data_IF_067062445189
#
_entry.id   IF_067062445189
#
_cell.length_a   1.000
_cell.length_b   1.000
_cell.length_c   1.000
_cell.angle_alpha   90.00
_cell.angle_beta   90.00
_cell.angle_gamma   90.00
#
_symmetry.space_group_name_H-M   'P 1'
#
loop_
_entity.id
_entity.type
_entity.pdbx_description
1 polymer ?
#
# COMPACT_ATOMS: atom_id res chain seq x y z
N UNK A 1 -30.92 21.23 -3.49
CA UNK A 1 -29.77 21.03 -3.47
C UNK A 1 -29.16 22.18 -4.09
N UNK A 2 -27.84 23.04 -3.85
CA UNK A 2 -27.69 24.17 -4.84
C UNK A 2 -26.64 23.47 -6.14
N UNK A 3 -26.70 23.72 -6.93
CA UNK A 3 -25.62 23.49 -8.33
C UNK A 3 -24.14 23.61 -8.16
N UNK A 4 -23.05 22.95 -8.91
CA UNK A 4 -21.97 23.68 -8.61
C UNK A 4 -21.66 25.03 -9.93
N UNK A 5 -21.33 26.40 -9.50
CA UNK A 5 -21.45 27.91 -10.66
C UNK A 5 -19.92 27.66 -10.95
N UNK A 6 -19.27 28.06 -12.01
CA UNK A 6 -18.14 28.50 -12.58
C UNK A 6 -18.76 29.67 -13.79
N UNK A 7 -17.85 30.43 -13.26
CA UNK A 7 -17.98 31.82 -14.03
C UNK A 7 -16.46 32.17 -14.69
N UNK A 8 -16.70 32.47 -15.69
CA UNK A 8 -15.82 32.84 -16.26
C UNK A 8 -14.18 32.40 -16.42
N UNK A 9 -13.88 31.40 -16.83
CA UNK A 9 -12.95 30.01 -17.32
C UNK A 9 -12.46 30.95 -18.33
N UNK A 10 -11.07 30.89 -18.25
CA UNK A 10 -10.14 31.36 -18.94
C UNK A 10 -8.70 30.89 -19.48
N UNK A 11 -8.97 29.71 -18.25
CA UNK A 11 -7.64 28.62 -18.81
C UNK A 11 -7.04 28.29 -19.85
N UNK A 12 -5.87 28.49 -20.47
CA UNK A 12 -5.34 27.84 -21.70
C UNK A 12 -6.32 28.20 -22.83
N UNK A 13 -7.22 27.50 -23.36
CA UNK A 13 -7.60 28.28 -24.49
C UNK A 13 -9.22 28.47 -24.29
N UNK A 14 -9.59 28.22 -22.94
CA UNK A 14 -11.43 28.63 -22.73
C UNK A 14 -11.53 30.08 -22.96
N UNK A 15 -12.34 30.11 -23.54
CA UNK A 15 -13.20 31.29 -24.04
C UNK A 15 -14.01 32.22 -23.12
N UNK A 16 -13.95 32.47 -21.65
CA UNK A 16 -14.28 32.85 -20.46
C UNK A 16 -15.68 32.59 -20.55
N UNK A 17 -15.67 31.09 -20.28
CA UNK A 17 -17.04 30.41 -20.31
C UNK A 17 -17.56 30.03 -18.48
N UNK A 18 -18.70 30.50 -18.68
CA UNK A 18 -19.57 29.91 -17.33
C UNK A 18 -20.38 28.78 -17.98
N UNK A 19 -20.76 28.35 -16.68
CA UNK A 19 -21.42 26.80 -16.70
C UNK A 19 -22.21 26.80 -15.11
N UNK A 20 -23.13 26.08 -15.04
CA UNK A 20 -23.97 25.66 -14.20
C UNK A 20 -23.98 23.56 -14.13
N UNK A 21 -23.59 23.13 -13.33
CA UNK A 21 -22.92 21.96 -13.24
C UNK A 21 -24.28 21.19 -11.93
N UNK A 22 -25.22 20.18 -12.50
CA UNK A 22 -25.97 19.54 -11.24
C UNK A 22 -24.91 18.74 -10.44
N UNK A 23 -25.29 19.36 -9.04
CA UNK A 23 -24.50 18.66 -7.83
C UNK A 23 -25.24 17.31 -7.90
N UNK A 24 -24.40 16.23 -7.37
CA UNK A 24 -24.88 14.64 -7.05
C UNK A 24 -25.38 13.82 -8.34
N UNK A 25 -24.78 14.42 -9.40
CA UNK A 25 -24.91 13.78 -10.79
C UNK A 25 -23.32 13.31 -11.21
N UNK A 26 -23.86 12.21 -12.22
CA UNK A 26 -22.40 11.71 -13.21
C UNK A 26 -22.80 12.74 -14.27
N UNK A 27 -21.44 13.10 -14.43
CA UNK A 27 -21.37 14.45 -15.70
C UNK A 27 -20.63 14.52 -16.13
N UNK A 28 -20.51 13.93 -17.46
CA UNK A 28 -19.51 13.54 -19.07
C UNK A 28 -19.33 15.03 -19.31
N UNK A 29 -18.02 15.33 -19.75
CA UNK A 29 -17.53 16.63 -20.56
C UNK A 29 -17.03 15.78 -21.77
N UNK A 30 -17.85 16.17 -22.84
CA UNK A 30 -17.72 15.70 -24.06
C UNK A 30 -17.08 16.76 -25.06
N UNK A 31 -16.75 16.23 -26.15
CA UNK A 31 -16.07 17.48 -27.95
C UNK A 31 -14.96 16.82 -28.02
N UNK A 32 -14.33 17.36 -29.01
CA UNK A 32 -13.43 16.77 -30.29
C UNK A 32 -12.09 17.35 -29.05
N UNK A 33 -11.09 16.74 -29.03
CA UNK A 33 -9.33 16.77 -28.98
C UNK A 33 -9.12 18.28 -28.62
N UNK A 34 -8.85 18.83 -28.24
CA UNK A 34 -8.17 20.08 -28.12
C UNK A 34 -9.67 21.30 -27.44
N UNK A 35 -10.79 20.42 -27.46
CA UNK A 35 -11.59 21.48 -27.25
C UNK A 35 -12.05 22.26 -25.44
N UNK A 36 -10.90 21.86 -24.64
CA UNK A 36 -10.82 22.14 -23.67
C UNK A 36 -11.26 22.15 -22.61
N UNK A 37 -12.07 20.50 -22.72
CA UNK A 37 -12.24 19.65 -21.78
C UNK A 37 -11.75 19.43 -20.26
N UNK A 38 -10.31 18.96 -21.00
CA UNK A 38 -9.46 18.48 -19.83
C UNK A 38 -8.78 20.23 -18.91
N UNK A 39 -8.95 20.90 -19.64
CA UNK A 39 -8.54 21.95 -19.22
C UNK A 39 -9.77 22.82 -18.30
N UNK A 40 -11.06 22.68 -18.40
CA UNK A 40 -11.93 23.12 -17.58
C UNK A 40 -12.18 22.23 -16.25
N UNK A 41 -12.33 21.13 -16.39
CA UNK A 41 -12.12 19.58 -15.42
C UNK A 41 -11.03 19.74 -14.62
N UNK A 42 -9.67 19.88 -15.37
CA UNK A 42 -8.85 19.39 -14.35
C UNK A 42 -8.06 20.70 -14.14
N UNK A 43 -7.72 21.77 -14.95
CA UNK A 43 -6.82 22.89 -14.67
C UNK A 43 -7.74 24.22 -14.24
N UNK A 44 -8.86 24.03 -14.07
CA UNK A 44 -9.98 24.87 -13.83
C UNK A 44 -10.72 24.17 -12.44
N UNK A 45 -11.50 23.23 -13.07
CA UNK A 45 -12.41 22.86 -11.51
C UNK A 45 -11.66 22.27 -10.65
N UNK A 46 -10.60 21.24 -11.16
CA UNK A 46 -10.18 20.49 -9.97
C UNK A 46 -9.09 21.26 -9.05
N UNK A 47 -8.18 21.88 -10.01
CA UNK A 47 -7.08 23.00 -9.01
C UNK A 47 -8.04 24.39 -8.27
N UNK A 48 -9.16 24.79 -8.82
CA UNK A 48 -10.06 25.41 -7.76
C UNK A 48 -10.18 25.09 -6.65
N UNK A 49 -10.26 23.40 -6.85
CA UNK A 49 -11.24 22.70 -5.19
C UNK A 49 -10.01 22.58 -4.61
N UNK A 50 -8.77 21.92 -5.28
CA UNK A 50 -7.94 21.58 -4.58
C UNK A 50 -7.18 23.18 -3.63
N UNK A 51 -7.24 23.94 -3.98
CA UNK A 51 -6.69 25.43 -3.76
C UNK A 51 -7.82 26.17 -2.62
N UNK A 52 -9.03 25.52 -2.76
CA UNK A 52 -9.96 25.80 -1.65
C UNK A 52 -9.62 25.17 -0.40
N UNK A 53 -9.44 23.95 -0.74
CA UNK A 53 -9.22 22.99 0.19
C UNK A 53 -8.03 23.02 0.85
N UNK A 54 -6.70 23.65 -0.08
CA UNK A 54 -5.40 23.56 0.73
C UNK A 54 -5.42 24.73 1.61
N UNK A 55 -6.00 25.88 1.21
CA UNK A 55 -6.00 27.19 1.97
C UNK A 55 -7.12 26.89 3.45
N UNK A 56 -8.07 26.36 3.32
CA UNK A 56 -8.97 25.72 4.49
C UNK A 56 -8.01 25.36 5.40
N UNK A 57 -6.92 24.58 5.21
CA UNK A 57 -5.75 23.70 6.10
C UNK A 57 -4.87 24.24 6.54
N UNK A 58 -4.99 25.95 5.58
CA UNK A 58 -3.54 26.62 6.28
C UNK A 58 -2.68 27.17 5.47
N UNK A 59 -2.57 25.95 4.21
CA UNK A 59 -1.51 26.10 2.92
C UNK A 59 -1.75 27.49 2.22
N UNK A 60 -0.67 28.14 2.14
CA UNK A 60 -0.30 29.69 0.85
C UNK A 60 0.11 29.85 -0.17
N UNK A 61 -0.08 30.95 -1.10
CA UNK A 61 0.45 30.55 -2.12
C UNK A 61 0.59 29.96 -3.74
N UNK A 62 -0.56 28.85 -3.31
CA UNK A 62 -1.31 28.20 -4.78
C UNK A 62 -1.88 29.20 -5.47
N UNK A 63 -1.62 28.94 -6.35
CA UNK A 63 -1.67 29.37 -7.57
C UNK A 63 -3.31 28.75 -8.32
N UNK A 64 -3.81 30.58 -7.86
CA UNK A 64 -5.40 30.45 -8.61
C UNK A 64 -5.77 30.09 -10.15
N UNK A 65 -6.53 29.36 -10.95
CA UNK A 65 -6.73 29.25 -12.50
C UNK A 65 -7.35 30.96 -12.81
N UNK A 66 -7.16 30.62 -13.78
CA UNK A 66 -7.97 31.96 -14.26
C UNK A 66 -9.05 31.75 -14.80
N UNK A 67 -10.25 32.23 -13.42
CA UNK A 67 -11.43 31.96 -13.13
C UNK A 67 -12.34 33.42 -12.49
N UNK A 68 -13.09 33.63 -12.48
CA UNK A 68 -14.03 34.93 -11.95
C UNK A 68 -14.01 34.48 -10.44
N UNK A 69 -14.88 32.95 -10.49
CA UNK A 69 -15.48 32.35 -9.35
C UNK A 69 -16.14 31.43 -9.57
N UNK A 70 -15.75 29.99 -8.23
CA UNK A 70 -16.34 29.20 -8.73
C UNK A 70 -17.24 28.80 -7.40
N UNK A 71 -18.47 28.29 -7.12
CA UNK A 71 -19.65 28.19 -6.25
C UNK A 71 -19.94 26.97 -5.77
N UNK A 72 -20.13 26.35 -4.82
CA UNK A 72 -20.68 25.34 -4.06
C UNK A 72 -20.11 23.96 -4.62
N UNK A 73 -18.62 24.04 -4.73
CA UNK A 73 -17.69 22.90 -4.56
C UNK A 73 -17.31 22.25 -3.80
N UNK A 74 -17.14 21.03 -4.10
CA UNK A 74 -16.77 19.95 -3.07
C UNK A 74 -15.01 20.01 -2.75
N UNK A 75 -14.30 19.19 -1.88
CA UNK A 75 -13.22 18.68 -2.14
C UNK A 75 -13.04 18.08 -3.24
N UNK A 76 -12.11 18.39 -4.53
CA UNK A 76 -12.25 17.22 -5.24
C UNK A 76 -10.58 16.29 -5.27
N UNK A 77 -11.55 14.93 -5.91
CA UNK A 77 -10.20 14.09 -6.21
C UNK A 77 -10.15 13.82 -7.81
N UNK A 78 -8.60 13.69 -8.18
CA UNK A 78 -8.10 13.54 -9.54
C UNK A 78 -8.04 12.22 -9.72
N UNK A 79 -8.58 11.42 -10.52
CA UNK A 79 -8.27 9.82 -10.58
C UNK A 79 -8.17 9.62 -12.20
N UNK A 80 -6.29 9.33 -11.99
CA UNK A 80 -5.98 9.32 -13.49
C UNK A 80 -5.27 8.03 -13.72
N UNK A 81 -5.28 7.65 -15.27
CA UNK A 81 -4.62 6.69 -15.62
C UNK A 81 -3.00 6.79 -15.66
N UNK A 82 -2.30 7.03 -14.45
CA UNK A 82 -1.38 7.41 -14.18
C UNK A 82 0.04 6.14 -13.96
N UNK A 83 0.83 5.67 -14.77
CA UNK A 83 1.56 4.52 -14.66
C UNK A 83 1.55 3.98 -13.38
N UNK A 84 1.70 3.14 -13.55
CA UNK A 84 1.69 1.71 -12.06
C UNK A 84 2.97 1.93 -11.85
N UNK A 85 2.60 2.38 -10.15
CA UNK A 85 3.97 2.28 -9.33
C UNK A 85 4.91 1.30 -9.66
N UNK A 86 6.05 1.08 -10.42
CA UNK A 86 7.28 0.12 -10.70
C UNK A 86 7.74 -0.16 -9.84
N UNK A 87 7.93 0.36 -8.27
CA UNK A 87 8.46 -0.71 -7.34
C UNK A 87 7.84 -1.60 -6.98
N UNK A 88 9.25 -2.82 -7.42
CA UNK A 88 8.90 -4.01 -7.29
C UNK A 88 8.83 -4.64 -6.29
N UNK A 89 8.50 -3.59 -5.05
CA UNK A 89 7.75 -4.24 -3.89
C UNK A 89 6.61 -3.48 -3.63
N UNK A 90 5.75 -2.93 -4.57
CA UNK A 90 4.57 -2.55 -4.77
C UNK A 90 3.75 -3.37 -5.32
N UNK A 91 3.03 -4.09 -4.61
CA UNK A 91 1.84 -5.08 -4.55
C UNK A 91 0.66 -4.37 -4.80
N UNK A 92 -0.37 -5.12 -5.25
CA UNK A 92 -1.86 -4.51 -4.80
C UNK A 92 -2.19 -4.81 -3.74
N UNK A 93 -1.50 -5.28 -2.76
CA UNK A 93 -1.56 -5.65 -1.26
C UNK A 93 -0.98 -4.17 -0.59
N UNK A 94 0.05 -4.17 -0.82
CA UNK A 94 0.87 -2.51 -0.76
C UNK A 94 0.26 -1.29 -1.45
N UNK A 95 -0.42 -1.48 -2.22
CA UNK A 95 -1.22 -0.17 -2.64
C UNK A 95 -2.49 -0.31 -2.02
N UNK A 96 -3.23 -1.52 -1.63
CA UNK A 96 -4.81 -1.09 -1.13
C UNK A 96 -4.58 -0.97 0.43
N UNK A 97 -3.38 -1.12 0.96
CA UNK A 97 -2.89 -1.31 2.64
C UNK A 97 -3.51 -2.51 2.91
N UNK A 98 -4.16 -3.25 2.32
CA UNK A 98 -4.62 -4.99 2.60
C UNK A 98 -3.77 -5.55 3.27
N UNK A 99 -2.09 -5.49 2.81
CA UNK A 99 -1.31 -6.29 3.38
C UNK A 99 -0.94 -5.83 4.60
N UNK A 100 -0.72 -4.28 4.82
CA UNK A 100 -0.76 -4.17 6.45
C UNK A 100 -1.82 -4.28 7.35
N UNK A 101 -2.73 -4.61 6.83
CA UNK A 101 -4.27 -5.40 8.03
C UNK A 101 -4.04 -7.28 7.86
N UNK A 102 -3.34 -7.61 6.44
CA UNK A 102 -3.07 -8.94 6.75
C UNK A 102 -1.84 -9.25 7.88
N UNK A 103 -0.89 -8.34 8.04
CA UNK A 103 0.25 -8.65 9.12
C UNK A 103 -0.44 -8.39 10.26
N UNK A 104 -1.46 -7.62 10.26
CA UNK A 104 -1.93 -7.44 11.95
C UNK A 104 -2.81 -8.60 12.36
N UNK A 105 -3.32 -9.59 11.12
CA UNK A 105 -4.18 -10.64 11.18
C UNK A 105 -3.80 -11.51 11.61
N UNK A 106 -2.49 -12.51 10.54
CA UNK A 106 -0.93 -12.89 10.92
C UNK A 106 -0.84 -12.88 12.25
N UNK A 107 0.00 -11.81 12.37
CA UNK A 107 0.40 -11.23 13.84
C UNK A 107 -0.66 -11.63 15.31
N UNK A 108 -1.80 -11.88 15.49
CA UNK A 108 -2.71 -12.07 16.53
C UNK A 108 -3.33 -13.40 16.51
N UNK A 109 -3.49 -14.02 14.94
CA UNK A 109 -4.26 -14.99 14.79
C UNK A 109 -3.41 -16.38 14.09
N UNK A 110 -1.88 -16.06 14.09
CA UNK A 110 -1.33 -16.95 13.47
C UNK A 110 -0.62 -18.31 14.64
N UNK A 111 -0.74 -19.43 14.07
CA UNK A 111 -0.86 -20.65 14.54
C UNK A 111 0.69 -20.56 14.47
N UNK A 112 1.36 -21.51 14.78
CA UNK A 112 3.00 -21.26 15.09
C UNK A 112 3.26 -22.71 15.70
N UNK A 113 4.77 -23.35 15.22
CA UNK A 113 5.50 -23.64 16.51
C UNK A 113 6.55 -23.64 17.25
N UNK A 114 6.34 -24.14 18.79
CA UNK A 114 7.64 -22.93 19.13
C UNK A 114 8.98 -23.67 19.07
N UNK A 115 10.12 -23.32 18.26
CA UNK A 115 10.66 -23.60 18.53
C UNK A 115 11.84 -24.31 19.36
N UNK A 116 11.03 -24.15 20.37
CA UNK A 116 12.29 -25.24 21.82
C UNK A 116 11.08 -26.27 22.32
N UNK A 117 10.09 -26.30 21.90
CA UNK A 117 9.29 -27.69 22.71
C UNK A 117 8.50 -28.46 21.85
N UNK A 118 8.59 -27.44 20.42
CA UNK A 118 7.75 -28.36 19.25
C UNK A 118 6.28 -28.38 19.14
N UNK A 119 5.59 -27.83 20.55
CA UNK A 119 3.80 -27.34 20.21
C UNK A 119 3.27 -26.52 19.53
N UNK A 120 2.33 -26.57 19.07
CA UNK A 120 1.65 -25.95 18.39
C UNK A 120 1.07 -24.68 18.99
N UNK A 121 1.81 -23.30 18.90
CA UNK A 121 1.35 -22.25 19.86
C UNK A 121 0.73 -21.47 18.99
N UNK A 122 -1.05 -20.88 19.58
CA UNK A 122 -1.01 -19.93 18.88
C UNK A 122 -0.94 -18.39 19.44
N UNK A 123 -1.20 -17.62 18.35
CA UNK A 123 -0.26 -15.91 19.06
C UNK A 123 -0.94 -15.40 20.12
N UNK A 124 -2.34 -15.62 19.58
CA UNK A 124 -3.65 -15.26 20.83
C UNK A 124 -3.63 -15.70 21.92
N UNK A 125 -2.97 -16.80 22.37
CA UNK A 125 -2.79 -17.62 23.59
C UNK A 125 -1.23 -17.34 24.06
N UNK A 126 -0.59 -16.77 23.81
CA UNK A 126 1.29 -16.29 24.17
C UNK A 126 1.22 -15.29 24.67
N UNK A 127 1.67 -14.83 26.17
CA UNK A 127 2.02 -13.42 26.36
C UNK A 127 2.67 -12.72 25.61
N UNK A 128 2.59 -11.31 25.36
CA UNK A 128 3.60 -10.59 24.57
C UNK A 128 3.95 -9.69 26.18
N UNK A 129 5.22 -9.14 25.87
CA UNK A 129 6.04 -7.98 26.17
C UNK A 129 6.83 -7.08 25.09
N UNK A 130 6.66 -5.84 25.54
CA UNK A 130 7.52 -4.55 24.88
C UNK A 130 8.36 -4.45 25.85
N UNK A 131 9.86 -4.42 25.25
CA UNK A 131 10.89 -3.45 25.76
C UNK A 131 11.26 -2.38 24.62
N UNK A 132 11.35 -1.05 25.83
CA UNK A 132 12.72 -0.20 24.98
C UNK A 132 13.82 0.09 25.32
N UNK A 133 14.43 -0.06 24.40
CA UNK A 133 15.92 -0.10 24.49
C UNK A 133 16.69 0.91 23.47
N UNK A 134 17.58 1.74 23.25
CA UNK A 134 18.21 2.45 22.04
C UNK A 134 17.53 3.41 21.40
N UNK A 135 16.45 3.88 21.99
CA UNK A 135 14.92 4.36 21.37
C UNK A 135 14.39 3.03 19.92
N UNK A 136 14.63 1.81 20.00
CA UNK A 136 13.75 1.00 19.28
C UNK A 136 13.14 0.11 20.04
N UNK A 137 12.23 -0.15 19.88
CA UNK A 137 11.02 -1.26 20.89
C UNK A 137 10.98 -2.39 20.07
N UNK A 138 11.07 -3.55 20.99
CA UNK A 138 11.37 -5.04 20.42
C UNK A 138 9.85 -5.51 21.05
N UNK A 139 9.27 -6.38 20.55
CA UNK A 139 8.49 -6.91 21.20
C UNK A 139 8.49 -8.80 21.08
N UNK A 140 8.53 -9.04 22.33
CA UNK A 140 8.44 -10.33 22.58
C UNK A 140 7.41 -11.30 22.96
N UNK A 141 7.44 -12.95 22.53
CA UNK A 141 6.44 -13.32 22.94
C UNK A 141 6.45 -14.33 23.66
N UNK A 142 5.71 -15.19 24.78
CA UNK A 142 6.35 -16.22 25.43
C UNK A 142 5.47 -16.93 25.18
N UNK A 143 5.56 -18.71 24.65
CA UNK A 143 5.38 -19.97 24.20
C UNK A 143 4.35 -20.01 25.44
N UNK A 144 3.03 -20.48 25.55
CA UNK A 144 2.10 -20.98 26.55
C UNK A 144 2.57 -22.42 27.28
N UNK A 145 3.21 -23.23 26.56
CA UNK A 145 3.22 -24.76 27.16
C UNK A 145 4.59 -24.88 27.74
N UNK A 146 5.92 -23.83 27.11
CA UNK A 146 7.57 -24.12 28.01
C UNK A 146 8.00 -22.28 28.70
N UNK A 147 6.85 -21.76 28.37
CA UNK A 147 7.47 -19.89 28.67
C UNK A 147 8.73 -19.34 28.55
N UNK A 148 9.05 -20.27 26.74
CA UNK A 148 10.34 -19.90 26.14
C UNK A 148 10.14 -18.44 25.39
N UNK A 149 10.94 -17.58 25.59
CA UNK A 149 11.08 -16.12 25.20
C UNK A 149 11.56 -15.82 23.80
N UNK A 150 10.15 -15.63 22.97
CA UNK A 150 10.74 -15.68 21.06
C UNK A 150 10.78 -14.21 20.74
N UNK A 151 11.55 -13.76 20.22
CA UNK A 151 11.38 -12.60 19.30
C UNK A 151 10.60 -12.88 18.89
N UNK A 152 9.37 -11.87 18.42
CA UNK A 152 8.77 -11.91 17.12
C UNK A 152 9.28 -11.69 15.74
N UNK A 153 9.67 -12.76 15.06
CA UNK A 153 10.34 -12.44 13.85
C UNK A 153 9.49 -11.36 12.86
N UNK A 154 8.30 -11.22 12.93
CA UNK A 154 7.59 -10.59 12.56
C UNK A 154 7.69 -9.11 12.41
N UNK A 155 8.01 -8.83 13.52
CA UNK A 155 8.19 -7.59 13.96
C UNK A 155 9.53 -6.61 13.41
N UNK A 156 11.30 -7.36 13.28
CA UNK A 156 12.03 -7.47 13.11
C UNK A 156 12.96 -7.57 11.80
N UNK A 157 12.01 -8.36 11.21
CA UNK A 157 12.41 -9.22 9.67
C UNK A 157 13.80 -10.35 9.95
N UNK A 158 13.80 -11.17 9.13
CA UNK A 158 15.02 -12.24 8.74
C UNK A 158 16.49 -11.50 8.94
N UNK A 159 16.91 -10.46 7.94
CA UNK A 159 18.30 -9.85 8.60
C UNK A 159 18.11 -9.24 10.09
N UNK A 160 17.52 -9.52 10.69
CA UNK A 160 18.01 -9.01 12.29
C UNK A 160 19.00 -10.12 13.06
N UNK A 161 20.20 -8.99 13.30
CA UNK A 161 21.00 -10.09 13.98
C UNK A 161 20.53 -10.47 15.13
N UNK A 162 19.34 -10.29 15.70
CA UNK A 162 18.78 -12.01 16.33
C UNK A 162 18.58 -12.82 15.99
N UNK A 163 17.80 -13.09 14.34
CA UNK A 163 16.87 -13.57 13.91
C UNK A 163 18.42 -14.37 13.62
N UNK A 164 19.47 -13.97 13.11
CA UNK A 164 20.89 -14.66 12.55
C UNK A 164 21.50 -15.75 14.01
N UNK A 165 21.07 -15.06 15.15
CA UNK A 165 21.57 -15.91 16.06
C UNK A 165 20.58 -17.10 16.53
N UNK A 166 19.37 -17.13 15.79
CA UNK A 166 18.51 -18.21 16.36
C UNK A 166 18.44 -19.31 15.24
N UNK A 167 19.17 -18.70 13.85
CA UNK A 167 19.40 -19.72 12.88
C UNK A 167 20.97 -19.69 12.37
N UNK A 168 21.48 -20.43 13.63
CA UNK A 168 23.14 -19.68 13.20
C UNK A 168 23.86 -20.40 11.76
N UNK A 169 22.95 -21.15 11.14
CA UNK A 169 23.07 -21.59 9.70
C UNK A 169 22.63 -21.12 8.52
N UNK A 170 21.41 -20.78 8.73
CA UNK A 170 20.59 -20.69 7.71
C UNK A 170 20.51 -19.11 7.43
N UNK A 171 21.35 -18.80 6.25
CA UNK A 171 21.45 -17.60 5.85
C UNK A 171 20.08 -16.83 5.30
N UNK A 172 20.36 -15.64 5.63
CA UNK A 172 18.83 -14.79 5.63
C UNK A 172 18.80 -14.74 3.57
N UNK A 173 17.62 -15.43 3.59
CA UNK A 173 17.47 -14.99 1.64
C UNK A 173 17.40 -13.83 1.56
N UNK A 174 17.70 -13.87 0.49
CA UNK A 174 18.31 -12.45 -0.33
C UNK A 174 16.86 -12.08 -0.85
N UNK A 175 16.22 -12.51 -1.27
CA UNK A 175 15.17 -11.77 -2.49
C UNK A 175 13.65 -11.97 -1.62
N UNK A 176 12.91 -11.11 -1.45
CA UNK A 176 11.32 -11.22 -0.88
C UNK A 176 10.57 -12.79 -1.63
N UNK A 177 11.05 -12.83 -2.91
CA UNK A 177 10.47 -14.22 -3.29
C UNK A 177 11.33 -15.28 -2.41
N UNK A 178 12.36 -15.45 -2.01
CA UNK A 178 12.98 -16.89 -1.32
C UNK A 178 12.86 -16.35 -0.40
N UNK A 179 11.83 -15.71 0.83
CA UNK A 179 11.21 -15.34 2.13
C UNK A 179 11.81 -14.66 2.81
N UNK A 180 12.77 -12.98 2.03
CA UNK A 180 13.13 -11.57 2.68
C UNK A 180 12.31 -11.12 2.69
N UNK A 181 11.79 -11.44 4.40
CA UNK A 181 10.97 -10.70 4.93
C UNK A 181 11.78 -9.27 6.03
N UNK A 182 10.93 -8.86 5.89
CA UNK A 182 11.98 -7.71 6.53
C UNK A 182 11.28 -6.86 7.80
N UNK A 183 10.56 -7.79 8.13
CA UNK A 183 9.78 -6.90 9.40
C UNK A 183 9.07 -5.87 9.37
N UNK A 184 8.03 -5.47 10.20
CA UNK A 184 6.76 -4.41 10.08
C UNK A 184 7.28 -3.15 10.80
N UNK A 185 8.06 -3.40 11.64
CA UNK A 185 9.06 -2.10 11.63
C UNK A 185 9.84 -1.51 11.10
N UNK A 186 10.54 -2.08 10.01
CA UNK A 186 11.49 -1.58 8.84
C UNK A 186 11.00 -1.12 8.05
N UNK A 187 9.73 -1.73 7.81
CA UNK A 187 9.25 -1.44 6.91
C UNK A 187 8.34 0.19 7.06
N UNK A 188 7.62 0.11 8.22
CA UNK A 188 6.86 1.30 8.51
C UNK A 188 8.16 2.52 8.89
N UNK A 189 9.00 2.67 9.03
CA UNK A 189 10.08 3.68 9.44
C UNK A 189 10.52 3.88 8.55
N UNK A 190 10.62 2.96 7.17
CA UNK A 190 11.26 3.32 5.80
C UNK A 190 10.05 3.89 5.02
N UNK A 191 8.58 3.11 5.19
CA UNK A 191 7.70 4.66 4.39
C UNK A 191 7.72 5.79 5.50
N UNK A 192 8.09 6.00 6.11
CA UNK A 192 8.38 6.92 6.69
C UNK A 192 9.34 8.22 6.44
N UNK A 193 10.85 7.31 5.68
CA UNK A 193 11.81 7.89 5.74
C UNK A 193 11.31 7.73 3.82
N UNK A 194 10.77 7.12 2.50
CA UNK A 194 11.19 6.89 1.68
C UNK A 194 10.13 7.80 0.78
N UNK A 195 10.27 9.40 1.66
CA UNK A 195 9.91 10.38 0.23
C UNK A 195 11.06 10.99 -0.72
N UNK A 196 11.80 9.71 -1.18
CA UNK A 196 13.19 10.02 -1.81
C UNK A 196 13.87 9.20 -2.47
N UNK A 197 13.84 7.98 -3.62
CA UNK A 197 14.77 7.23 -4.37
C UNK A 197 14.25 6.19 -5.06
N UNK A 198 15.22 6.12 -6.43
CA UNK A 198 14.90 5.59 -7.92
C UNK A 198 15.49 4.33 -8.35
N UNK A 199 14.79 3.46 -9.62
CA UNK A 199 14.89 1.84 -9.72
C UNK A 199 15.25 1.84 -10.94
N UNK A 200 16.07 1.99 -12.15
CA UNK A 200 16.50 1.86 -13.58
C UNK A 200 17.40 0.49 -13.97
N UNK A 201 17.67 0.04 -13.31
CA UNK A 201 18.97 -1.02 -13.64
C UNK A 201 18.62 -2.45 -13.98
N UNK A 202 17.03 -2.92 -13.50
CA UNK A 202 17.02 -4.19 -13.69
C UNK A 202 16.65 -5.24 -14.77
N UNK A 203 16.57 -4.56 -15.67
CA UNK A 203 15.84 -4.95 -17.26
C UNK A 203 16.74 -6.09 -18.14
N UNK A 204 18.20 -6.22 -17.80
CA UNK A 204 19.09 -7.09 -18.66
C UNK A 204 19.29 -8.55 -17.82
N UNK A 205 18.28 -8.73 -17.03
CA UNK A 205 18.86 -10.06 -15.82
C UNK A 205 17.52 -10.89 -16.12
N UNK A 206 16.76 -10.68 -16.78
CA UNK A 206 15.45 -12.03 -16.96
C UNK A 206 14.92 -12.03 -17.93
N UNK A 207 14.74 -12.94 -18.57
CA UNK A 207 13.98 -13.54 -19.85
C UNK A 207 12.44 -14.51 -19.13
N UNK A 208 11.23 -14.45 -20.16
CA UNK A 208 10.28 -14.41 -19.35
C UNK A 208 9.54 -15.03 -20.27
N UNK A 209 8.90 -16.42 -19.54
CA UNK A 209 7.91 -17.20 -20.06
C UNK A 209 6.60 -17.45 -19.10
N UNK A 210 5.93 -17.99 -19.77
CA UNK A 210 4.10 -18.26 -18.57
C UNK A 210 4.00 -19.34 -18.70
N UNK A 211 3.36 -20.09 -17.60
CA UNK A 211 3.18 -21.68 -17.39
C UNK A 211 1.85 -21.90 -18.32
N UNK A 212 1.67 -22.64 -19.05
CA UNK A 212 0.46 -23.18 -20.08
C UNK A 212 -0.56 -23.49 -19.53
N UNK A 213 -0.56 -24.25 -17.91
CA UNK A 213 -1.93 -24.66 -17.17
C UNK A 213 -2.41 -23.78 -15.89
N UNK A 214 -1.93 -22.79 -15.85
CA UNK A 214 -2.47 -21.81 -15.13
C UNK A 214 -2.22 -20.16 -15.70
N UNK A 215 -1.38 -20.23 -16.50
CA UNK A 215 -1.12 -19.09 -17.30
C UNK A 215 -0.47 -17.53 -16.15
N UNK A 216 0.06 -18.26 -15.22
CA UNK A 216 0.81 -17.41 -14.33
C UNK A 216 0.27 -17.38 -12.89
N UNK A 217 -0.69 -17.96 -12.39
CA UNK A 217 -0.77 -18.32 -11.34
C UNK A 217 -0.39 -18.88 -10.49
N UNK A 218 0.55 -18.01 -10.03
CA UNK A 218 1.63 -18.05 -8.77
C UNK A 218 1.22 -18.67 -7.32
N UNK A 219 1.49 -19.81 -6.91
CA UNK A 219 1.82 -20.29 -5.68
C UNK A 219 2.83 -21.28 -5.38
N UNK A 220 3.78 -21.05 -4.62
CA UNK A 220 4.65 -22.36 -4.31
C UNK A 220 4.04 -23.72 -3.17
N UNK A 221 4.59 -24.49 -3.25
CA UNK A 221 3.88 -25.55 -2.14
C UNK A 221 3.61 -25.12 -1.10
N UNK A 222 4.49 -24.76 -0.19
CA UNK A 222 4.77 -23.88 0.81
C UNK A 222 3.60 -23.21 1.15
N UNK A 223 3.20 -22.37 -0.08
CA UNK A 223 2.07 -21.02 0.05
C UNK A 223 0.68 -21.95 -0.27
N UNK A 224 0.57 -22.84 -0.91
CA UNK A 224 -0.39 -23.27 -1.02
C UNK A 224 -0.49 -24.30 -0.08
N UNK A 225 0.14 -24.83 1.46
CA UNK A 225 0.14 -25.60 2.69
C UNK A 225 -0.56 -24.60 3.78
N UNK A 226 -0.80 -22.99 3.57
CA UNK A 226 -0.92 -22.60 4.75
C UNK A 226 -2.59 -22.65 4.85
N UNK A 227 -3.29 -22.53 6.36
CA UNK A 227 -4.48 -22.86 6.49
C UNK A 227 -4.51 -22.05 7.59
N UNK A 228 -5.71 -21.39 7.08
CA UNK A 228 -6.83 -19.92 8.29
C UNK A 228 -7.98 -20.25 8.46
N UNK A 229 -7.89 -20.58 10.04
CA UNK A 229 -9.42 -20.85 10.41
C UNK A 229 -9.34 -22.59 9.97
N UNK A 230 -8.88 -23.81 9.98
CA UNK A 230 -8.94 -24.51 9.34
C UNK A 230 -9.36 -24.90 7.84
N UNK A 231 -8.82 -23.87 6.98
CA UNK A 231 -9.44 -23.88 5.62
C UNK A 231 -8.17 -23.50 4.50
N UNK A 232 -8.21 -23.71 3.67
CA UNK A 232 -7.39 -23.66 1.95
C UNK A 232 -7.55 -23.05 0.78
N UNK A 233 -6.74 -22.21 0.61
CA UNK A 233 -7.18 -21.06 -0.33
C UNK A 233 -7.00 -21.62 -1.88
N UNK A 234 -6.30 -22.81 -2.20
CA UNK A 234 -6.27 -23.04 -3.73
C UNK A 234 -5.89 -24.66 -3.58
N UNK A 235 -7.24 -24.94 -4.88
CA UNK A 235 -7.26 -26.71 -4.68
C UNK A 235 -6.55 -27.46 -6.02
N UNK A 236 -5.91 -26.89 -7.06
CA UNK A 236 -4.93 -27.27 -7.62
C UNK A 236 -3.70 -28.25 -6.72
N UNK A 237 -4.65 -29.66 -6.82
CA UNK A 237 -3.89 -31.19 -6.17
C UNK A 237 -3.14 -31.38 -7.76
N UNK A 238 -1.59 -31.02 -7.48
CA UNK A 238 -1.04 -32.02 -8.77
C UNK A 238 -1.44 -33.47 -8.25
N UNK A 239 -2.12 -34.35 -9.36
CA UNK A 239 -1.33 -35.07 -9.64
C UNK A 239 -0.33 -35.41 -10.46
#
# INVERSE_FOLDING_TARGET
MSNIIVSGAREGNLKDISLELPRDQLIVFTGLSGSGKSTLAIDVIYQECQRQYLEAIGYQGIRKPKIDFIRNVSPAVRITQTESNKNPRSTVGTLTDIYTDLRIVYEKLGVQVCPHCDEVISAAECKEEVEKADGKFKVFMYCNHCNYKMKSILFHGVESDEVKKVFPGILPPRTVVAGKFEGVFPTLWRRMSDKGGDAKQLNDYFDFDICPDCLGERLGELSRGATVGFQKHCNCSRT
#
